data_IF_237122197521
#
_entry.id   IF_237122197521
#
_cell.length_a   1.000
_cell.length_b   1.000
_cell.length_c   1.000
_cell.angle_alpha   90.00
_cell.angle_beta   90.00
_cell.angle_gamma   90.00
#
_symmetry.space_group_name_H-M   'P 1'
#
loop_
_entity.id
_entity.type
_entity.pdbx_description
1 polymer ?
#
# COMPACT_ATOMS: atom_id res chain seq x y z
N UNK A 1 3.13 2.67 2.45
CA UNK A 1 4.14 2.67 1.00
C UNK A 1 5.54 1.95 1.34
N UNK A 2 5.23 0.70 0.47
CA UNK A 2 6.55 -0.55 0.05
C UNK A 2 7.06 0.10 -1.29
N UNK A 3 8.47 0.45 -0.97
CA UNK A 3 9.68 0.58 -1.76
C UNK A 3 10.51 -0.87 -2.46
N UNK A 4 10.09 -0.93 -3.59
CA UNK A 4 10.28 -2.76 -4.53
C UNK A 4 11.23 -2.22 -5.50
N UNK A 5 12.61 -2.78 -5.12
CA UNK A 5 13.88 -2.09 -6.19
C UNK A 5 13.85 -3.74 -7.05
N UNK A 6 13.57 -4.34 -8.45
CA UNK A 6 14.12 -5.15 -9.33
C UNK A 6 13.49 -6.16 -8.62
N UNK A 7 11.90 -6.14 -7.96
CA UNK A 7 11.47 -7.13 -7.43
C UNK A 7 11.62 -7.48 -6.40
N UNK A 8 12.55 -6.93 -5.40
CA UNK A 8 12.61 -7.23 -3.72
C UNK A 8 12.43 -6.20 -3.21
N UNK A 9 11.68 -5.78 -2.02
CA UNK A 9 11.30 -5.06 -1.29
C UNK A 9 12.48 -4.70 -0.63
N UNK A 10 12.57 -3.27 -0.46
CA UNK A 10 14.04 -2.82 -0.11
C UNK A 10 13.48 -1.98 1.46
N UNK A 11 11.97 -1.31 1.20
CA UNK A 11 11.91 -0.30 2.30
C UNK A 11 10.39 -0.23 2.62
N UNK A 12 9.76 0.08 3.81
CA UNK A 12 8.08 0.16 3.92
C UNK A 12 8.32 1.40 4.77
N UNK A 13 7.42 2.70 4.87
CA UNK A 13 7.04 3.12 5.25
C UNK A 13 5.76 4.09 5.26
N UNK A 14 5.27 4.65 7.03
CA UNK A 14 4.13 5.25 6.66
C UNK A 14 4.54 6.38 7.39
N UNK A 15 3.43 7.50 6.88
CA UNK A 15 3.55 8.89 7.61
C UNK A 15 2.01 9.01 8.32
N UNK A 16 2.07 9.61 9.09
CA UNK A 16 1.07 10.13 10.06
C UNK A 16 0.56 11.40 9.34
N UNK A 17 1.18 12.02 9.18
CA UNK A 17 0.66 13.03 8.25
C UNK A 17 -0.25 12.85 7.18
N UNK A 18 -0.10 12.42 6.13
CA UNK A 18 -0.49 11.51 5.00
C UNK A 18 -1.91 11.28 5.50
N UNK A 19 -1.66 10.78 6.57
CA UNK A 19 -3.58 9.85 7.05
C UNK A 19 -4.62 11.14 7.53
N UNK A 20 -3.64 12.62 7.48
CA UNK A 20 -4.44 13.74 8.09
C UNK A 20 -5.70 14.20 7.01
N UNK A 21 -5.33 14.22 5.50
CA UNK A 21 -6.31 14.38 4.64
C UNK A 21 -5.27 14.42 3.07
N UNK A 22 -6.50 15.10 2.18
CA UNK A 22 -6.16 14.60 1.02
C UNK A 22 -4.47 15.45 0.67
N UNK A 23 -4.78 16.98 1.24
CA UNK A 23 -3.13 17.66 1.02
C UNK A 23 -2.11 17.09 1.53
N UNK A 24 -1.83 16.85 2.62
CA UNK A 24 -1.16 15.96 3.32
C UNK A 24 -0.45 14.69 2.98
N UNK A 25 -1.71 13.94 2.56
CA UNK A 25 -0.99 12.86 1.60
C UNK A 25 -0.44 13.12 -0.05
N UNK A 26 -0.83 14.32 -0.49
CA UNK A 26 0.00 14.19 -1.67
C UNK A 26 1.45 14.93 -1.31
N UNK A 27 1.30 15.68 -0.97
CA UNK A 27 2.57 16.19 0.26
C UNK A 27 3.90 14.95 0.59
N UNK A 28 3.06 14.06 1.10
CA UNK A 28 3.91 13.02 1.56
C UNK A 28 4.24 11.85 0.34
N UNK A 29 3.35 11.90 -0.65
CA UNK A 29 3.86 11.43 -1.87
C UNK A 29 5.29 11.65 -2.90
N UNK A 30 4.55 13.36 -3.00
CA UNK A 30 5.74 14.40 -3.53
C UNK A 30 7.38 14.42 -3.03
N UNK A 31 7.25 14.17 -1.38
CA UNK A 31 8.14 13.56 -0.70
C UNK A 31 8.97 12.28 -0.88
N UNK A 32 8.11 11.19 -1.22
CA UNK A 32 8.54 9.49 -1.74
C UNK A 32 9.02 9.54 -3.15
N UNK A 33 8.55 10.42 -3.68
CA UNK A 33 8.75 10.45 -5.80
C UNK A 33 10.17 10.60 -5.54
N UNK A 34 10.29 12.15 -4.64
CA UNK A 34 11.12 12.46 -4.68
C UNK A 34 12.67 12.01 -4.04
N UNK A 35 12.75 11.24 -3.05
CA UNK A 35 12.92 9.95 -2.67
C UNK A 35 13.35 8.98 -3.32
N UNK A 36 12.95 8.43 -3.85
CA UNK A 36 12.73 6.96 -4.30
C UNK A 36 12.75 6.92 -5.66
N UNK A 37 12.70 8.06 -6.40
CA UNK A 37 12.31 8.37 -8.22
C UNK A 37 11.72 6.91 -8.40
N UNK A 38 10.91 6.25 -8.18
CA UNK A 38 10.15 5.02 -8.90
C UNK A 38 9.92 5.50 -10.63
N UNK A 39 10.25 4.11 -11.35
CA UNK A 39 9.69 4.02 -12.06
C UNK A 39 8.02 3.82 -12.39
N UNK A 40 7.14 3.66 -11.45
CA UNK A 40 5.91 3.39 -11.56
C UNK A 40 5.70 3.34 -9.79
N UNK A 41 4.55 3.95 -9.58
CA UNK A 41 3.55 3.80 -8.32
C UNK A 41 2.37 3.01 -8.51
N UNK A 42 2.26 1.60 -7.79
CA UNK A 42 0.92 0.93 -7.86
C UNK A 42 0.53 1.31 -6.70
N UNK A 43 -0.82 1.62 -6.93
CA UNK A 43 -2.35 2.26 -6.09
C UNK A 43 -3.37 1.25 -6.10
N UNK A 44 -4.23 1.27 -5.20
CA UNK A 44 -5.47 0.37 -5.30
C UNK A 44 -6.53 1.49 -5.84
N UNK A 45 -7.51 0.82 -6.62
CA UNK A 45 -8.44 1.16 -7.62
C UNK A 45 -9.43 2.32 -6.59
N UNK A 46 -9.47 3.60 -6.79
CA UNK A 46 -10.31 3.68 -5.87
C UNK A 46 -12.26 3.73 -6.19
N UNK A 47 -12.13 3.01 -7.35
CA UNK A 47 -13.55 2.87 -7.99
C UNK A 47 -13.49 1.14 -7.11
N UNK A 48 -12.81 0.42 -7.30
CA UNK A 48 -13.10 -0.66 -6.72
C UNK A 48 -14.20 -0.79 -5.53
N UNK A 49 -15.36 -1.80 -6.34
CA UNK A 49 -16.10 -1.85 -4.45
C UNK A 49 -15.99 -2.55 -3.82
N UNK A 50 -15.79 -1.76 -2.09
CA UNK A 50 -15.05 -2.21 -0.64
C UNK A 50 -15.62 -1.01 0.06
N UNK A 51 -15.36 -1.72 0.88
CA UNK A 51 -15.98 -0.98 2.59
C UNK A 51 -15.12 -0.11 2.86
N UNK A 52 -14.51 0.92 2.30
CA UNK A 52 -13.31 2.34 2.42
C UNK A 52 -14.61 3.18 2.88
N UNK A 53 -14.19 3.97 4.07
CA UNK A 53 -14.63 5.07 4.30
C UNK A 53 -13.92 6.00 3.50
N UNK A 54 -14.85 6.89 3.52
CA UNK A 54 -15.36 8.28 2.52
C UNK A 54 -14.10 8.95 2.87
N UNK A 55 -13.47 9.15 3.83
CA UNK A 55 -11.71 10.06 4.17
C UNK A 55 -10.63 9.18 3.60
N UNK A 56 -11.16 7.89 3.49
CA UNK A 56 -9.93 7.22 2.69
C UNK A 56 -9.75 7.23 1.38
N UNK A 57 -11.45 7.20 0.52
CA UNK A 57 -11.97 7.59 -1.03
C UNK A 57 -11.07 8.80 -1.20
N UNK A 58 -11.88 9.92 -0.18
CA UNK A 58 -10.99 11.10 -0.61
C UNK A 58 -9.36 11.56 -0.61
N UNK A 59 -8.81 10.54 -0.07
CA UNK A 59 -7.10 10.64 0.09
C UNK A 59 -6.77 9.76 -0.96
N UNK A 60 -7.43 8.72 -1.40
CA UNK A 60 -6.78 8.08 -2.81
C UNK A 60 -6.98 8.43 -3.78
N UNK A 61 -8.16 9.29 -4.24
CA UNK A 61 -8.43 10.52 -5.50
C UNK A 61 -7.82 11.46 -5.47
N UNK A 62 -7.06 11.94 -4.64
CA UNK A 62 -6.43 13.17 -3.97
C UNK A 62 -4.48 12.54 -4.79
N UNK A 63 -4.45 11.72 -4.02
CA UNK A 63 -3.21 10.81 -4.80
C UNK A 63 -3.35 10.48 -5.95
N UNK A 64 -4.24 9.60 -6.85
CA UNK A 64 -4.09 9.45 -8.30
C UNK A 64 -4.23 11.17 -9.20
N UNK A 65 -4.67 11.85 -8.34
CA UNK A 65 -5.17 13.03 -9.23
C UNK A 65 -3.45 14.11 -9.18
N UNK A 66 -2.73 13.38 -8.86
CA UNK A 66 -1.34 14.15 -7.80
C UNK A 66 -0.50 13.16 -8.86
N UNK A 67 -0.66 12.14 -9.01
CA UNK A 67 0.02 10.78 -10.13
C UNK A 67 -0.57 11.32 -12.11
N UNK A 68 -1.18 11.83 -12.10
CA UNK A 68 -1.87 11.95 -13.36
C UNK A 68 -0.82 12.98 -14.07
N UNK A 69 -0.21 13.56 -13.08
CA UNK A 69 0.71 15.40 -13.97
C UNK A 69 2.03 14.55 -13.38
N UNK A 70 2.27 13.47 -12.60
CA UNK A 70 3.80 12.71 -12.54
C UNK A 70 4.23 12.18 -13.27
N UNK A 71 5.70 11.97 -13.61
CA UNK A 71 6.72 11.03 -14.29
C UNK A 71 6.73 9.58 -14.40
N UNK A 72 6.29 8.84 -12.66
CA UNK A 72 6.20 7.81 -12.73
C UNK A 72 5.07 7.05 -13.34
N UNK A 73 4.69 5.79 -14.14
CA UNK A 73 3.55 5.14 -14.47
C UNK A 73 3.00 5.19 -13.20
N UNK A 74 1.52 5.21 -13.27
CA UNK A 74 0.51 4.86 -12.31
C UNK A 74 0.09 3.55 -12.74
N UNK A 75 -0.26 2.73 -11.97
CA UNK A 75 -1.05 1.40 -11.98
C UNK A 75 -2.37 1.22 -11.22
N UNK A 76 -3.48 1.13 -10.97
CA UNK A 76 -4.87 0.59 -10.12
C UNK A 76 -5.25 -0.30 -10.18
N UNK A 77 -4.98 -1.20 -9.11
CA UNK A 77 -5.10 -2.59 -8.79
C UNK A 77 -6.39 -2.74 -8.27
N UNK A 78 -7.43 -3.29 -8.71
CA UNK A 78 -8.17 -3.95 -8.16
C UNK A 78 -7.87 -5.14 -7.18
N UNK A 79 -7.46 -4.74 -5.35
CA UNK A 79 -7.44 -5.81 -4.82
C UNK A 79 -8.26 -6.88 -4.82
N UNK A 80 -7.92 -8.39 -4.89
CA UNK A 80 -8.34 -9.95 -4.80
C UNK A 80 -7.70 -10.81 -3.50
N UNK A 81 -8.53 -10.38 -2.73
CA UNK A 81 -8.09 -11.50 -1.53
C UNK A 81 -8.32 -12.90 -1.68
N UNK A 82 -7.03 -13.30 -2.21
CA UNK A 82 -6.65 -14.73 -2.89
C UNK A 82 -6.81 -16.10 -1.52
N UNK A 83 -6.66 -15.56 -0.31
CA UNK A 83 -6.49 -16.14 1.09
C UNK A 83 -7.84 -15.96 2.36
N UNK A 84 -7.77 -17.06 2.88
CA UNK A 84 -9.16 -17.30 4.15
C UNK A 84 -9.60 -15.81 4.37
N UNK A 85 -8.09 -15.27 4.65
CA UNK A 85 -8.43 -13.76 5.66
C UNK A 85 -6.78 -13.36 5.20
N UNK A 86 -6.79 -11.67 6.09
CA UNK A 86 -5.65 -11.00 5.57
C UNK A 86 -4.21 -11.45 6.56
N UNK A 87 -4.50 -12.36 7.31
CA UNK A 87 -3.21 -12.48 8.21
C UNK A 87 -2.34 -13.70 7.70
N UNK A 88 -3.79 -14.55 7.10
CA UNK A 88 -2.67 -15.87 6.13
C UNK A 88 -1.52 -15.52 4.64
N UNK A 89 -2.95 -14.28 4.35
CA UNK A 89 -1.97 -13.62 3.41
C UNK A 89 -0.82 -12.96 3.53
N UNK A 90 -0.82 -12.15 4.73
CA UNK A 90 0.91 -11.63 5.03
C UNK A 90 1.80 -12.53 4.83
N UNK A 91 1.36 -13.82 5.85
CA UNK A 91 2.29 -14.84 6.11
C UNK A 91 3.18 -15.23 4.69
N UNK A 92 1.84 -15.66 3.61
CA UNK A 92 2.21 -16.33 2.47
C UNK A 92 2.86 -15.06 1.59
N UNK A 93 2.81 -13.63 2.01
CA UNK A 93 3.40 -12.81 1.51
C UNK A 93 4.56 -12.47 1.81
N UNK A 94 5.16 -12.50 2.99
CA UNK A 94 6.41 -12.74 3.90
C UNK A 94 7.42 -13.96 3.67
N UNK A 95 6.63 -15.35 3.19
CA UNK A 95 7.41 -16.08 2.51
C UNK A 95 7.77 -15.82 1.63
N UNK A 96 7.11 -15.37 0.02
CA UNK A 96 7.85 -15.11 -1.18
C UNK A 96 8.40 -14.08 -1.05
N UNK A 97 8.64 -12.83 -0.01
CA UNK A 97 9.54 -11.65 -0.21
C UNK A 97 10.11 -11.80 1.13
N UNK A 98 10.97 -12.87 1.43
CA UNK A 98 11.73 -13.01 2.44
C UNK A 98 12.67 -11.55 2.94
N UNK A 99 12.76 -10.98 2.00
CA UNK A 99 14.04 -9.80 1.97
C UNK A 99 13.06 -8.29 2.74
N UNK A 100 11.75 -8.28 3.41
CA UNK A 100 10.93 -7.79 3.37
C UNK A 100 11.06 -7.19 5.02
N UNK A 101 11.04 -6.34 5.44
CA UNK A 101 11.82 -5.58 6.63
C UNK A 101 10.57 -5.90 7.69
N UNK A 102 9.53 -6.14 7.83
CA UNK A 102 8.29 -6.38 8.63
C UNK A 102 8.22 -8.02 8.74
N UNK A 103 8.05 -8.06 10.01
CA UNK A 103 7.12 -9.81 9.70
C UNK A 103 5.59 -9.68 9.81
N UNK A 104 5.22 -10.47 9.79
CA UNK A 104 3.51 -10.59 9.79
C UNK A 104 3.36 -10.78 10.52
N UNK A 105 2.19 -9.70 10.93
CA UNK A 105 1.55 -9.68 11.91
C UNK A 105 0.72 -10.83 12.73
N UNK A 106 0.55 -11.31 13.78
CA UNK A 106 -0.27 -12.40 14.64
C UNK A 106 -1.82 -11.67 14.55
N UNK A 107 -2.85 -12.77 14.28
CA UNK A 107 -4.24 -12.50 14.26
C UNK A 107 -4.28 -12.05 15.36
N UNK A 108 -4.69 -11.03 16.24
CA UNK A 108 -5.20 -10.60 17.07
C UNK A 108 -6.72 -10.86 17.62
N UNK A 109 -7.04 -11.25 18.61
CA UNK A 109 -8.73 -11.69 19.43
C UNK A 109 -9.86 -10.55 18.74
N UNK A 110 -10.68 -11.01 18.54
CA UNK A 110 -11.34 -10.45 17.22
C UNK A 110 -12.21 -9.33 17.90
N UNK A 111 -12.22 -8.80 19.53
CA UNK A 111 -12.47 -8.01 19.81
C UNK A 111 -11.50 -6.64 19.93
N UNK A 112 -10.29 -6.78 19.40
CA UNK A 112 -8.99 -6.45 19.46
C UNK A 112 -8.90 -5.25 18.27
N UNK A 113 -8.38 -4.19 17.76
CA UNK A 113 -8.40 -3.56 16.05
C UNK A 113 -7.02 -3.97 15.70
N UNK A 114 -6.95 -4.13 14.42
CA UNK A 114 -5.90 -4.27 13.42
C UNK A 114 -4.93 -3.92 13.67
N UNK A 115 -3.79 -5.20 13.85
CA UNK A 115 -2.47 -4.10 13.74
C UNK A 115 -2.10 -3.05 12.72
N UNK A 116 -1.20 -2.02 13.50
CA UNK A 116 -1.19 -1.33 12.12
C UNK A 116 -0.17 -1.43 11.12
N UNK A 117 0.68 -2.54 11.58
CA UNK A 117 1.87 -3.08 10.63
C UNK A 117 1.01 -4.10 9.42
N UNK A 118 -0.04 -4.29 9.64
CA UNK A 118 -1.01 -4.71 7.87
C UNK A 118 -1.41 -4.29 6.88
N UNK A 119 -1.23 -3.00 6.92
CA UNK A 119 -1.01 -2.01 5.83
C UNK A 119 0.58 -2.13 5.08
N UNK A 120 1.21 -2.44 5.64
CA UNK A 120 2.46 -2.73 4.65
C UNK A 120 2.34 -4.07 3.85
N UNK A 121 1.71 -5.31 4.24
CA UNK A 121 1.04 -6.21 3.47
C UNK A 121 0.27 -6.36 2.48
N UNK A 122 -0.90 -5.26 3.13
CA UNK A 122 -1.74 -5.35 2.14
C UNK A 122 -1.58 -3.99 0.70
N UNK A 123 -0.46 -3.33 1.04
CA UNK A 123 0.04 -2.61 0.24
C UNK A 123 1.43 -3.35 -0.68
N UNK A 124 2.40 -4.67 -0.04
CA UNK A 124 3.08 -5.72 -0.34
C UNK A 124 2.29 -6.54 -1.26
N UNK A 125 1.01 -6.78 -1.37
CA UNK A 125 -0.21 -7.48 -1.88
C UNK A 125 -0.53 -6.99 -2.81
N UNK A 126 -0.99 -5.52 -3.25
CA UNK A 126 -1.37 -4.49 -4.13
C UNK A 126 0.19 -4.85 -5.79
N UNK A 127 1.25 -5.03 -4.90
CA UNK A 127 2.55 -4.69 -5.75
C UNK A 127 2.41 -6.29 -6.31
N UNK A 128 2.07 -7.58 -5.34
CA UNK A 128 2.16 -8.59 -5.82
C UNK A 128 1.44 -9.14 -6.84
N UNK A 129 0.34 -8.21 -7.23
CA UNK A 129 -0.98 -8.11 -8.18
C UNK A 129 -0.18 -8.47 -9.68
N UNK A 130 0.79 -6.74 -9.63
CA UNK A 130 1.52 -6.51 -10.63
C UNK A 130 3.10 -6.96 -11.08
N UNK A 131 3.63 -7.32 -9.87
CA UNK A 131 4.40 -7.84 -10.34
C UNK A 131 4.98 -9.42 -10.64
N UNK A 132 3.90 -10.45 -11.15
CA UNK A 132 3.33 -11.46 -11.33
C UNK A 132 4.00 -11.88 -12.68
#
# INVERSE_FOLDING_TARGET
MVYIDKGTPRDCGMSRRGGNGPEAAVAVLREWLAQYRPEMVICQNPDAPGGKGRHAIDILLALTRALEDAEPQEIFVNRRQRHANIYQEAKALADHFPAFPKAPPEQPPIWRAEPRDMVYFEALALAHEVLR
#
